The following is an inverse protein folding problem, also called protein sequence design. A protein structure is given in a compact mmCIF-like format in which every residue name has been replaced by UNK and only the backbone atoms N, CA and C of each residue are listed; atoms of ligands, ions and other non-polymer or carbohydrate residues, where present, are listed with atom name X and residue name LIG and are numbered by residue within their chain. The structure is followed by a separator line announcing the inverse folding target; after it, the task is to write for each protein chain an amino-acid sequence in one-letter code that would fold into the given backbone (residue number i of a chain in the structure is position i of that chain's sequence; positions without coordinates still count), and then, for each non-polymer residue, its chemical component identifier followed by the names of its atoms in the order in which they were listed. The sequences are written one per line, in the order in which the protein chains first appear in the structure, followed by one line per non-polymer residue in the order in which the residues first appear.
data_IF_289804984234
#
_entry.id   IF_289804984234
#
_cell.length_a   1.000
_cell.length_b   1.000
_cell.length_c   1.000
_cell.angle_alpha   90.00
_cell.angle_beta   90.00
_cell.angle_gamma   90.00
#
_symmetry.space_group_name_H-M   'P 1'
#
loop_
_entity.id
_entity.type
_entity.pdbx_description
1 polymer ?
#
# COMPACT_ATOMS: atom_id res chain seq x y z
N UNK A 1 -5.04 -4.88 6.71
CA UNK A 1 -4.95 -3.96 5.69
C UNK A 1 -6.46 -2.71 5.83
N UNK A 2 -7.52 -3.60 6.33
CA UNK A 2 -8.64 -2.83 6.01
C UNK A 2 -8.72 -1.56 6.71
N UNK A 3 -8.26 -0.80 7.93
CA UNK A 3 -7.49 0.44 8.35
C UNK A 3 -7.12 1.47 7.94
N UNK A 4 -5.74 0.80 6.46
CA UNK A 4 -5.40 1.42 5.72
C UNK A 4 -5.53 1.43 4.31
N UNK A 5 -6.92 1.30 4.23
CA UNK A 5 -7.61 0.91 2.76
C UNK A 5 -8.57 1.81 2.52
N UNK A 6 -8.98 2.37 0.97
CA UNK A 6 -10.28 3.09 0.95
C UNK A 6 -11.42 2.28 1.12
N UNK A 7 -11.83 1.19 1.07
CA UNK A 7 -12.73 0.09 1.27
C UNK A 7 -12.21 -1.17 1.00
N UNK A 8 -13.58 -2.00 1.08
CA UNK A 8 -13.14 -3.46 0.32
C UNK A 8 -13.21 -3.71 -1.05
N UNK A 9 -13.65 -4.59 -2.02
CA UNK A 9 -13.60 -4.79 -3.38
C UNK A 9 -14.52 -6.03 -3.85
N UNK A 10 -16.05 -5.72 -3.93
CA UNK A 10 -17.04 -6.83 -3.45
C UNK A 10 -16.49 -8.08 -4.49
N UNK A 11 -16.17 -7.86 -5.48
CA UNK A 11 -15.64 -8.97 -6.62
C UNK A 11 -15.01 -10.11 -6.22
N UNK A 12 -13.57 -9.62 -5.53
CA UNK A 12 -12.88 -10.28 -4.81
C UNK A 12 -12.96 -10.69 -3.31
N UNK A 13 -13.71 -11.64 -2.55
CA UNK A 13 -14.37 -12.19 -1.08
C UNK A 13 -13.38 -13.00 -0.99
N UNK A 14 -13.30 -13.09 0.95
CA UNK A 14 -12.37 -13.57 1.43
C UNK A 14 -13.41 -14.57 2.41
N UNK A 15 -13.41 -16.05 1.63
CA UNK A 15 -14.68 -17.29 2.45
C UNK A 15 -14.12 -17.98 3.71
N UNK A 16 -12.78 -17.53 4.43
CA UNK A 16 -12.35 -17.53 5.35
C UNK A 16 -12.90 -16.44 6.70
N UNK A 17 -13.64 -15.41 6.12
CA UNK A 17 -13.39 -13.93 6.68
C UNK A 17 -14.96 -13.66 6.33
N UNK A 18 -16.19 -14.78 6.20
CA UNK A 18 -17.64 -14.74 6.04
C UNK A 18 -17.45 -13.83 4.44
N UNK A 19 -16.99 -14.20 3.62
CA UNK A 19 -16.96 -13.56 2.37
C UNK A 19 -16.98 -12.48 2.51
N UNK A 20 -16.12 -11.27 3.43
CA UNK A 20 -15.96 -9.93 3.67
C UNK A 20 -14.98 -9.72 2.60
N UNK A 21 -15.36 -8.68 1.89
CA UNK A 21 -14.64 -7.99 0.64
C UNK A 21 -13.11 -7.76 0.59
N UNK A 22 -12.27 -8.11 -0.17
CA UNK A 22 -10.57 -7.48 0.40
C UNK A 22 -10.74 -6.48 0.06
N UNK A 23 -9.96 -5.96 1.14
CA UNK A 23 -9.04 -4.41 1.20
C UNK A 23 -8.91 -3.87 0.31
N UNK A 24 -9.17 -2.99 -0.20
CA UNK A 24 -8.67 -2.44 -2.00
C UNK A 24 -8.14 -0.91 -1.48
N UNK A 25 -7.43 -0.80 -2.92
CA UNK A 25 -6.83 1.13 -2.61
C UNK A 25 -6.09 1.48 -1.43
N UNK A 26 -4.86 1.22 -1.29
CA UNK A 26 -4.07 1.58 -0.48
C UNK A 26 -4.13 3.13 0.05
N UNK A 27 -4.72 4.01 0.74
CA UNK A 27 -4.51 5.25 1.11
C UNK A 27 -3.32 5.23 1.84
N UNK A 28 -2.23 6.19 1.51
CA UNK A 28 -0.98 6.69 1.64
C UNK A 28 -1.17 7.90 3.38
N UNK A 29 -2.84 8.27 2.97
CA UNK A 29 -2.26 9.14 4.30
C UNK A 29 -2.64 8.47 5.50
N UNK A 30 -3.93 7.27 5.51
CA UNK A 30 -4.30 6.70 6.49
C UNK A 30 -3.32 5.78 6.83
N UNK A 31 -1.99 5.56 6.01
CA UNK A 31 -1.26 4.70 6.53
C UNK A 31 0.04 5.41 7.34
N UNK A 32 0.43 6.54 6.86
CA UNK A 32 0.79 7.90 7.65
C UNK A 32 0.20 8.13 9.11
N UNK A 33 -1.17 8.96 8.73
CA UNK A 33 -1.61 8.83 10.31
C UNK A 33 -2.06 8.10 11.06
N UNK A 34 -2.12 6.35 10.72
CA UNK A 34 -2.17 5.30 11.68
C UNK A 34 -0.87 4.79 12.49
N UNK A 35 0.26 4.69 11.43
CA UNK A 35 1.22 4.49 11.25
C UNK A 35 1.52 2.67 11.44
N UNK A 36 0.56 2.50 10.38
CA UNK A 36 0.39 1.36 9.65
C UNK A 36 0.91 0.61 8.80
N UNK A 37 1.85 0.29 8.14
CA UNK A 37 2.41 -0.12 7.24
C UNK A 37 1.87 -1.75 6.52
N UNK A 38 1.61 -1.09 5.14
CA UNK A 38 1.12 -2.33 3.95
C UNK A 38 1.72 -3.54 4.32
N UNK A 39 1.22 -4.75 5.02
CA UNK A 39 2.09 -6.31 4.63
C UNK A 39 2.09 -6.91 3.62
N UNK A 40 3.11 -7.26 2.73
CA UNK A 40 3.61 -8.01 2.10
C UNK A 40 4.12 -9.61 2.04
N UNK A 41 3.43 -10.77 1.80
CA UNK A 41 3.65 -11.84 1.36
C UNK A 41 4.47 -12.06 0.42
N UNK A 42 5.87 -12.20 0.14
CA UNK A 42 6.95 -12.27 -0.76
C UNK A 42 7.93 -13.03 -1.05
N UNK A 43 8.06 -13.75 -1.69
CA UNK A 43 9.43 -14.63 -2.27
C UNK A 43 10.98 -14.43 -2.01
N UNK A 44 11.88 -14.55 -1.38
CA UNK A 44 12.95 -14.41 -0.95
C UNK A 44 13.67 -14.92 -2.17
N UNK A 45 14.05 -14.08 -3.40
CA UNK A 45 14.98 -14.20 -4.60
C UNK A 45 16.61 -14.22 -3.80
N UNK A 46 17.36 -15.41 -3.81
CA UNK A 46 18.71 -14.86 -3.92
C UNK A 46 19.31 -14.25 -4.40
N UNK A 47 20.29 -13.43 -3.95
CA UNK A 47 21.32 -11.95 -4.15
C UNK A 47 22.12 -12.61 -5.75
N UNK A 48 22.55 -13.47 -5.95
CA UNK A 48 23.24 -13.96 -7.12
C UNK A 48 22.12 -14.30 -8.53
N UNK A 49 22.25 -13.28 -9.67
CA UNK A 49 21.26 -13.85 -10.66
C UNK A 49 21.36 -15.61 -10.70
N UNK A 50 20.34 -16.12 -11.15
CA UNK A 50 20.63 -17.41 -11.70
C UNK A 50 19.95 -18.29 -10.95
N UNK A 51 20.36 -18.18 -9.91
CA UNK A 51 19.95 -18.68 -8.52
C UNK A 51 18.36 -19.33 -8.16
N UNK A 52 17.49 -18.12 -7.95
CA UNK A 52 16.19 -17.85 -8.28
C UNK A 52 15.43 -17.92 -6.80
N UNK A 53 14.69 -18.50 -6.26
CA UNK A 53 14.07 -18.27 -4.70
C UNK A 53 14.49 -19.33 -4.12
N UNK A 54 15.33 -18.48 -3.01
CA UNK A 54 15.50 -19.68 -1.61
C UNK A 54 14.45 -19.70 -0.96
N UNK A 55 13.53 -19.08 -0.66
CA UNK A 55 12.50 -19.00 0.38
C UNK A 55 11.53 -17.95 0.47
N UNK A 56 10.58 -17.92 1.27
CA UNK A 56 9.50 -17.14 1.16
C UNK A 56 9.45 -16.07 2.67
N UNK A 57 8.79 -14.89 2.94
CA UNK A 57 8.62 -14.70 4.20
C UNK A 57 7.77 -13.06 4.17
N UNK A 58 7.36 -12.42 5.29
CA UNK A 58 6.83 -10.99 5.51
C UNK A 58 7.85 -9.86 4.80
N UNK A 59 7.44 -9.05 4.30
CA UNK A 59 8.21 -7.59 4.49
C UNK A 59 6.99 -6.18 4.15
N UNK A 60 7.48 -5.20 4.74
CA UNK A 60 6.64 -4.11 4.37
C UNK A 60 7.09 -2.73 3.73
N UNK A 61 6.33 -2.43 2.78
CA UNK A 61 7.33 -0.91 2.11
C UNK A 61 7.35 0.20 3.23
N UNK A 62 8.37 0.53 3.19
CA UNK A 62 8.96 1.94 3.71
C UNK A 62 7.93 2.94 4.17
N UNK A 63 8.27 3.59 5.42
CA UNK A 63 6.95 4.56 6.05
C UNK A 63 7.73 5.58 4.55
N UNK A 64 8.47 5.75 4.51
CA UNK A 64 8.91 7.31 3.85
C UNK A 64 8.25 7.25 2.17
N UNK A 65 8.23 6.19 1.71
CA UNK A 65 7.41 6.08 0.18
C UNK A 65 6.11 6.93 0.45
N UNK A 66 5.56 6.89 1.90
CA UNK A 66 3.79 7.34 1.86
C UNK A 66 4.38 9.01 2.68
N UNK A 67 5.31 8.81 3.16
CA UNK A 67 5.54 10.60 3.10
C UNK A 67 5.67 11.17 2.03
N UNK A 68 6.58 10.74 0.75
CA UNK A 68 6.97 11.40 -0.14
C UNK A 68 5.70 11.95 -1.04
N UNK A 69 4.81 10.69 -0.73
CA UNK A 69 3.52 10.46 -2.21
C UNK A 69 2.57 11.89 -1.37
N UNK A 70 2.67 11.40 0.00
CA UNK A 70 1.63 12.62 0.44
C UNK A 70 1.80 14.44 0.01
N UNK A 71 3.59 14.08 0.34
CA UNK A 71 4.17 15.99 0.20
C UNK A 71 4.17 16.04 -1.44
N UNK A 72 4.37 15.35 -2.32
CA UNK A 72 4.27 15.53 -3.67
C UNK A 72 2.75 15.82 -4.31
N UNK A 73 1.92 15.44 -3.40
CA UNK A 73 0.11 15.01 -3.67
C UNK A 73 0.05 16.49 -3.33
N UNK A 74 0.29 17.15 -2.28
CA UNK A 74 0.27 18.29 -1.79
C UNK A 74 0.89 19.68 -2.59
N UNK A 75 1.57 19.12 -2.86
CA UNK A 75 2.42 20.68 -4.06
C UNK A 75 1.77 20.34 -5.00
N UNK A 76 1.02 19.30 -5.91
CA UNK A 76 0.11 19.20 -6.92
C UNK A 76 -0.98 19.90 -6.23
N UNK A 77 -1.68 19.85 -5.74
CA UNK A 77 -2.62 20.71 -5.03
C UNK A 77 -2.82 22.01 -5.33
N UNK A 78 -1.75 22.63 -4.33
CA UNK A 78 -1.33 23.72 -4.48
C UNK A 78 -1.47 24.55 -5.50
N UNK A 79 -0.42 23.86 -7.00
CA UNK A 79 -0.18 23.93 -7.89
C UNK A 79 -1.34 24.47 -9.35
N UNK A 80 -2.47 24.02 -8.54
CA UNK A 80 -3.94 23.20 -9.00
C UNK A 80 -4.68 24.79 -9.09
N UNK A 81 -4.97 24.76 -6.92
CA UNK A 81 -5.21 25.79 -6.68
C UNK A 81 -4.94 27.31 -7.25
N UNK A 82 -3.38 27.60 -7.76
CA UNK A 82 -3.22 29.17 -8.38
C UNK A 82 -2.90 28.80 -9.36
N UNK A 83 -3.98 28.22 -10.25
CA UNK A 83 -4.21 28.23 -12.27
C UNK A 83 -5.73 28.83 -12.42
N UNK A 84 -6.64 28.83 -11.12
CA UNK A 84 -7.94 28.73 -11.09
C UNK A 84 -8.21 30.59 -10.68
N UNK A 85 -7.50 31.33 -11.43
CA UNK A 85 -7.47 32.91 -11.56
C UNK A 85 -7.28 33.08 -12.84
#
# INVERSE_FOLDING_TARGET
MQAITLGGNPAFTLPALNFAPTAAGIDARKVADRGILPVINTGIAHKQAGVGQIGAGITTAPMECFVEAIRALAETVKQHSGQAS
#
